data_IF_510383587046
#
_entry.id   IF_510383587046
#
_cell.length_a   1.000
_cell.length_b   1.000
_cell.length_c   1.000
_cell.angle_alpha   90.00
_cell.angle_beta   90.00
_cell.angle_gamma   90.00
#
_symmetry.space_group_name_H-M   'P 1'
#
loop_
_entity.id
_entity.type
_entity.pdbx_description
1 polymer ?
#
# COMPACT_ATOMS: atom_id res chain seq x y z
N UNK A 1 -12.98 -2.27 0.34
CA UNK A 1 -11.27 -2.14 0.52
C UNK A 1 -11.04 -0.65 0.64
N UNK A 2 -9.82 -0.76 1.41
CA UNK A 2 -9.68 0.72 2.06
C UNK A 2 -8.99 1.38 0.25
N UNK A 3 -9.57 3.06 0.41
CA UNK A 3 -9.10 3.87 -0.58
C UNK A 3 -8.76 4.97 0.57
N UNK A 4 -8.05 5.76 -1.46
CA UNK A 4 -7.33 7.30 -0.82
C UNK A 4 -7.92 7.38 -1.78
N UNK A 5 -8.50 8.79 -1.93
CA UNK A 5 -8.77 9.76 -2.10
C UNK A 5 -8.17 11.34 -2.61
N UNK A 6 -7.49 11.43 -3.50
CA UNK A 6 -6.34 12.22 -3.52
C UNK A 6 -6.44 13.38 -4.69
N UNK A 7 -6.57 14.34 -5.06
CA UNK A 7 -6.78 15.30 -5.76
C UNK A 7 -7.89 14.86 -6.62
N UNK A 8 -8.99 14.19 -6.31
CA UNK A 8 -10.24 13.76 -7.01
C UNK A 8 -9.66 12.50 -7.39
N UNK A 9 -9.18 11.95 -7.32
CA UNK A 9 -8.76 10.53 -7.44
C UNK A 9 -8.54 9.19 -6.81
N UNK A 10 -9.77 8.20 -7.03
CA UNK A 10 -9.69 7.28 -6.20
C UNK A 10 -8.69 6.25 -5.87
N UNK A 11 -8.04 6.10 -5.08
CA UNK A 11 -6.80 4.85 -5.64
C UNK A 11 -7.26 3.70 -4.39
N UNK A 12 -7.48 2.68 -4.69
CA UNK A 12 -7.95 1.39 -4.32
C UNK A 12 -6.91 0.14 -4.01
N UNK A 13 -6.93 0.39 -2.46
CA UNK A 13 -6.31 -1.03 -2.57
C UNK A 13 -5.97 -1.75 -2.84
N UNK A 14 -4.87 -2.65 -3.35
CA UNK A 14 -5.43 -4.16 -4.08
C UNK A 14 -4.48 -4.91 -3.34
N UNK A 15 -3.21 -4.34 -2.96
CA UNK A 15 -2.30 -5.61 -2.02
C UNK A 15 -1.66 -4.72 -0.22
N UNK A 16 -2.11 -5.72 0.49
CA UNK A 16 -1.68 -4.97 2.29
C UNK A 16 -0.99 -5.93 2.33
N UNK A 17 0.91 -5.65 2.11
CA UNK A 17 2.28 -6.08 2.34
C UNK A 17 2.92 -4.89 2.71
N UNK A 18 4.37 -5.26 3.41
CA UNK A 18 5.29 -4.71 4.21
C UNK A 18 6.54 -5.44 3.95
N UNK A 19 7.40 -5.11 4.32
CA UNK A 19 8.65 -5.46 4.59
C UNK A 19 9.58 -5.21 5.51
N UNK A 20 10.04 -5.92 6.66
CA UNK A 20 10.73 -5.88 7.24
C UNK A 20 11.45 -5.39 7.61
N UNK A 21 12.55 -4.38 7.90
CA UNK A 21 13.60 -3.84 7.96
C UNK A 21 14.54 -4.34 8.56
N UNK A 22 14.46 -5.20 9.50
CA UNK A 22 15.32 -6.35 9.99
C UNK A 22 15.80 -7.56 9.69
N UNK A 23 14.60 -8.47 9.21
CA UNK A 23 15.09 -9.86 8.99
C UNK A 23 14.37 -9.23 6.98
N UNK A 24 14.11 -8.43 6.54
CA UNK A 24 13.77 -8.38 5.03
C UNK A 24 13.38 -9.15 4.66
N UNK A 25 12.14 -9.81 4.85
CA UNK A 25 11.50 -10.60 4.97
C UNK A 25 9.88 -9.85 4.68
N UNK A 26 9.67 -9.47 3.26
CA UNK A 26 8.45 -8.97 2.97
C UNK A 26 7.13 -10.60 3.44
N UNK A 27 5.98 -9.75 4.05
CA UNK A 27 4.96 -10.65 4.28
C UNK A 27 3.27 -10.01 3.98
N UNK A 28 2.54 -10.49 3.03
CA UNK A 28 1.30 -9.67 2.58
C UNK A 28 0.40 -10.19 3.62
N UNK A 29 -0.59 -9.82 4.11
CA UNK A 29 -2.13 -10.36 4.30
C UNK A 29 -3.17 -10.39 3.07
N UNK A 30 -3.85 -11.17 2.96
CA UNK A 30 -4.41 -11.75 1.69
C UNK A 30 -5.56 -11.72 2.12
N UNK A 31 -6.41 -11.71 3.21
CA UNK A 31 -7.50 -11.75 3.28
C UNK A 31 -7.61 -11.25 4.29
N UNK A 32 -9.60 -11.40 5.10
CA UNK A 32 -9.69 -10.21 6.13
C UNK A 32 -8.80 -10.91 7.73
N UNK A 33 -9.00 -11.98 7.58
CA UNK A 33 -8.59 -12.74 8.74
C UNK A 33 -6.99 -12.95 8.69
N UNK A 34 -6.52 -12.62 7.99
CA UNK A 34 -5.03 -13.52 7.74
C UNK A 34 -4.52 -12.63 8.57
N UNK A 35 -3.69 -13.11 9.33
CA UNK A 35 -3.10 -12.28 10.36
C UNK A 35 -1.53 -12.84 10.35
N UNK A 36 -0.24 -12.20 10.28
CA UNK A 36 0.87 -12.79 10.85
C UNK A 36 1.69 -11.81 10.96
N UNK A 37 3.04 -12.50 11.13
CA UNK A 37 4.29 -11.45 11.86
C UNK A 37 5.43 -12.22 10.99
N UNK A 38 6.32 -11.69 10.86
CA UNK A 38 7.87 -12.11 9.77
C UNK A 38 8.39 -12.66 11.13
N UNK A 39 9.36 -13.52 10.15
CA UNK A 39 10.02 -14.59 10.94
C UNK A 39 10.53 -13.75 12.22
N UNK A 40 11.25 -12.52 12.13
CA UNK A 40 11.67 -12.24 13.46
C UNK A 40 10.73 -11.42 14.53
N UNK A 41 9.26 -11.44 14.16
CA UNK A 41 8.56 -10.91 14.57
C UNK A 41 8.46 -9.59 15.48
N UNK A 42 9.17 -9.00 14.71
CA UNK A 42 9.68 -7.49 15.00
C UNK A 42 8.12 -6.56 14.27
N UNK A 43 7.72 -6.94 13.55
CA UNK A 43 6.51 -6.23 12.58
C UNK A 43 5.29 -7.40 12.03
N UNK A 44 4.27 -7.16 12.14
CA UNK A 44 3.04 -7.74 11.61
C UNK A 44 1.56 -7.35 10.86
N UNK A 45 0.95 -7.68 10.39
CA UNK A 45 0.23 -7.59 9.38
C UNK A 45 -0.91 -8.37 9.54
N UNK A 46 -2.40 -7.46 9.75
CA UNK A 46 -3.66 -8.19 9.55
C UNK A 46 -4.91 -7.29 8.53
N UNK A 47 -5.55 -8.42 8.37
CA UNK A 47 -6.88 -7.19 7.64
C UNK A 47 -6.88 -7.64 5.79
N UNK A 48 -5.98 -8.14 5.61
CA UNK A 48 -5.96 -8.08 3.41
C UNK A 48 -6.21 -6.70 3.10
N UNK A 49 -7.29 -6.73 2.43
CA UNK A 49 -7.37 -5.20 1.60
C UNK A 49 -8.57 -4.71 2.03
N UNK A 50 -9.11 -5.34 3.74
CA UNK A 50 -10.68 -4.81 4.59
C UNK A 50 -10.42 -3.41 4.79
N UNK A 51 -11.41 -2.98 5.35
CA UNK A 51 -11.18 -1.44 5.89
C UNK A 51 -10.63 -1.34 7.31
N UNK A 52 -11.17 -2.39 8.08
CA UNK A 52 -10.15 -2.61 8.85
C UNK A 52 -8.36 -3.22 9.10
N UNK A 53 -7.94 -3.04 7.92
CA UNK A 53 -6.69 -3.34 7.99
C UNK A 53 -5.78 -3.15 8.39
N UNK A 54 -4.72 -3.55 9.29
CA UNK A 54 -3.93 -2.78 10.27
C UNK A 54 -1.95 -3.68 10.27
N UNK A 55 -1.23 -3.00 10.57
CA UNK A 55 0.44 -2.69 10.69
C UNK A 55 0.76 -3.13 11.85
N UNK A 56 1.56 -3.77 12.44
CA UNK A 56 1.94 -3.79 13.93
C UNK A 56 3.54 -3.88 14.03
N UNK A 57 3.88 -2.70 14.46
CA UNK A 57 5.31 -3.36 14.88
C UNK A 57 5.84 -1.47 14.73
N UNK A 58 7.21 -1.30 15.58
CA UNK A 58 7.55 0.07 14.91
C UNK A 58 7.57 0.47 13.75
N UNK A 59 7.60 1.70 13.37
CA UNK A 59 7.32 2.44 11.87
C UNK A 59 8.71 2.35 11.22
N UNK A 60 9.33 2.54 11.99
CA UNK A 60 11.14 2.58 11.83
C UNK A 60 11.43 1.27 11.26
N UNK A 61 10.50 -0.50 11.66
CA UNK A 61 11.38 -0.96 11.47
C UNK A 61 10.16 -2.05 9.76
N UNK A 62 9.17 -0.92 9.90
CA UNK A 62 8.46 -1.56 8.58
C UNK A 62 8.72 -0.06 7.17
N UNK A 63 8.79 -1.20 5.98
CA UNK A 63 8.73 -1.12 5.02
C UNK A 63 7.73 -1.07 4.05
N UNK A 64 6.98 -0.04 3.36
CA UNK A 64 5.20 -0.20 3.06
C UNK A 64 5.30 -0.97 1.49
N UNK A 65 4.89 -1.96 1.45
CA UNK A 65 5.19 -3.08 0.05
C UNK A 65 3.28 -2.96 -0.17
N UNK A 66 2.74 -2.36 -0.42
CA UNK A 66 1.43 -2.05 -0.62
C UNK A 66 0.77 -1.44 -1.85
N UNK A 67 0.02 -2.26 -2.20
CA UNK A 67 0.19 -1.50 -4.03
C UNK A 67 -1.99 -0.59 -4.03
N UNK A 68 -1.50 -0.06 -5.14
CA UNK A 68 -3.29 0.73 -4.89
C UNK A 68 -3.21 0.67 -6.53
N UNK A 69 -4.35 0.82 -6.96
CA UNK A 69 -4.91 0.60 -8.16
C UNK A 69 -5.90 1.81 -8.44
N UNK A 70 -5.62 2.61 -9.31
CA UNK A 70 -6.72 3.67 -10.03
C UNK A 70 -6.95 3.89 -11.36
N UNK A 71 -7.94 4.41 -11.67
CA UNK A 71 -8.05 4.68 -13.05
C UNK A 71 -8.08 6.14 -13.50
N UNK A 72 -7.28 6.85 -14.18
CA UNK A 72 -7.35 8.12 -14.43
C UNK A 72 -7.36 8.39 -15.72
N UNK A 73 -8.49 8.75 -16.04
CA UNK A 73 -8.97 9.18 -17.66
C UNK A 73 -9.25 7.12 -18.22
N UNK A 74 -8.77 7.16 -19.22
CA UNK A 74 -8.77 5.77 -19.95
C UNK A 74 -7.97 4.82 -19.30
N UNK A 75 -6.66 5.01 -18.69
CA UNK A 75 -6.18 4.16 -18.12
C UNK A 75 -6.28 3.69 -16.65
N UNK A 76 -5.96 2.41 -16.45
CA UNK A 76 -5.41 1.74 -15.33
C UNK A 76 -3.75 1.57 -14.70
N UNK A 77 -3.87 2.58 -13.45
CA UNK A 77 -2.77 2.19 -13.18
C UNK A 77 -2.50 1.52 -11.79
N UNK A 78 -1.43 1.38 -11.34
CA UNK A 78 -0.95 0.56 -10.31
C UNK A 78 0.39 1.56 -9.88
N UNK A 79 0.36 1.36 -8.24
CA UNK A 79 1.51 2.15 -8.22
C UNK A 79 1.49 1.71 -6.20
N UNK A 80 3.00 1.36 -5.70
CA UNK A 80 2.74 1.37 -4.08
C UNK A 80 2.20 3.18 -3.59
N UNK A 81 1.83 2.76 -2.14
CA UNK A 81 1.47 4.26 -1.33
C UNK A 81 2.19 5.07 -1.65
N UNK A 82 3.23 5.35 -1.21
CA UNK A 82 4.55 6.24 -0.90
C UNK A 82 4.43 6.78 -2.52
N UNK A 83 4.30 5.96 -3.83
CA UNK A 83 4.00 6.91 -5.04
C UNK A 83 2.76 7.70 -5.28
N UNK A 84 2.00 7.26 -4.38
CA UNK A 84 0.60 8.35 -4.55
C UNK A 84 0.79 9.79 -4.47
N UNK A 85 1.40 10.17 -2.99
CA UNK A 85 1.83 11.22 -2.32
C UNK A 85 2.78 12.44 -2.93
N UNK A 86 4.39 11.08 -3.10
CA UNK A 86 5.11 11.71 -4.27
C UNK A 86 4.48 12.29 -5.76
N UNK A 87 4.00 11.68 -6.31
CA UNK A 87 3.44 11.94 -7.40
C UNK A 87 2.78 12.87 -7.52
N UNK A 88 2.02 13.24 -6.55
CA UNK A 88 1.12 14.65 -6.05
C UNK A 88 1.46 15.81 -5.91
N UNK A 89 2.91 15.08 -4.83
CA UNK A 89 3.67 16.65 -4.50
C UNK A 89 4.69 17.00 -5.48
N UNK A 90 5.20 16.32 -6.41
CA UNK A 90 6.04 16.73 -7.40
C UNK A 90 5.15 16.90 -8.72
N UNK A 91 4.12 16.71 -9.20
CA UNK A 91 3.50 16.77 -9.90
C UNK A 91 3.70 16.62 -11.60
N UNK A 92 4.59 15.81 -11.69
CA UNK A 92 5.15 15.12 -12.90
C UNK A 92 4.31 13.69 -12.98
N UNK A 93 4.79 12.69 -12.30
CA UNK A 93 4.64 11.16 -13.34
C UNK A 93 2.69 11.14 -13.31
N UNK A 94 1.95 12.07 -12.46
CA UNK A 94 0.59 11.68 -12.63
C UNK A 94 -0.02 12.73 -13.40
N UNK A 95 0.67 13.85 -13.74
CA UNK A 95 0.05 15.00 -14.35
C UNK A 95 0.54 14.41 -16.08
N UNK A 96 1.80 13.32 -16.46
CA UNK A 96 1.97 13.37 -17.63
C UNK A 96 1.39 11.93 -18.08
N UNK A 97 0.86 11.23 -17.19
CA UNK A 97 -0.19 10.20 -17.74
C UNK A 97 -1.40 10.66 -18.62
N UNK A 98 -1.29 10.33 -20.05
CA UNK A 98 -2.37 10.93 -21.16
C UNK A 98 -3.70 10.33 -20.35
N UNK A 99 -4.65 11.38 -19.86
CA UNK A 99 -5.86 11.02 -19.80
C UNK A 99 -6.78 10.82 -20.90
#
# INVERSE_FOLDING_TARGET
MPSIVYAGVRYTQTRHAIQCKKCLETIESKHRHDFKYCSCRAVGIDGGISAGNRILGNQSDIEDRSMYCAIVGNKKIWLPTFAIEENFQTNKIFLTVPI
#
